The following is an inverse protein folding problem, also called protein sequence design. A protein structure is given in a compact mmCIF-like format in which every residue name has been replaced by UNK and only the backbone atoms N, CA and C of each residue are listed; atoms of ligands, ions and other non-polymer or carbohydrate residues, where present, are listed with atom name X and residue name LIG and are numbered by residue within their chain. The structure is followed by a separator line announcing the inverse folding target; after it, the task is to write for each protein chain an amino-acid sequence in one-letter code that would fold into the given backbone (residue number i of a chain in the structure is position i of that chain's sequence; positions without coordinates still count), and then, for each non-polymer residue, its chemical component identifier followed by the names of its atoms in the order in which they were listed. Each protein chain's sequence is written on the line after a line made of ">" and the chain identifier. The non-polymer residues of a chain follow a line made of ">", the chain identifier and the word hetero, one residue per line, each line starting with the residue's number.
data_IF_544065201279
#
_entry.id   IF_544065201279
#
_cell.length_a   1.000
_cell.length_b   1.000
_cell.length_c   1.000
_cell.angle_alpha   90.00
_cell.angle_beta   90.00
_cell.angle_gamma   90.00
#
_symmetry.space_group_name_H-M   'P 1'
#
loop_
_entity.id
_entity.type
_entity.pdbx_description
1 polymer ?
#
# COMPACT_ATOMS: atom_id res chain seq x y z
N UNK A 1 -38.17 -2.62 -35.80
CA UNK A 1 -36.70 -3.03 -35.28
C UNK A 1 -36.43 -2.53 -34.35
N UNK A 2 -36.13 -3.93 -32.97
CA UNK A 2 -35.58 -2.95 -32.15
C UNK A 2 -33.99 -2.91 -32.17
N UNK A 3 -33.08 -2.08 -31.26
CA UNK A 3 -31.67 -2.09 -32.04
C UNK A 3 -31.07 -3.54 -31.63
N UNK A 4 -30.10 -3.86 -31.80
CA UNK A 4 -29.15 -4.93 -31.37
C UNK A 4 -28.77 -4.31 -29.81
N UNK A 5 -28.59 -4.91 -29.06
CA UNK A 5 -27.74 -5.42 -27.82
C UNK A 5 -26.40 -6.01 -28.44
N UNK A 6 -25.58 -5.20 -28.69
CA UNK A 6 -24.18 -5.81 -28.55
C UNK A 6 -23.90 -6.35 -27.57
N UNK A 7 -23.95 -7.64 -27.14
CA UNK A 7 -23.15 -8.35 -25.91
C UNK A 7 -21.96 -8.60 -26.31
N UNK A 8 -21.27 -7.39 -26.23
CA UNK A 8 -19.61 -7.89 -26.01
C UNK A 8 -19.38 -8.64 -24.84
N UNK A 9 -19.68 -10.12 -24.63
CA UNK A 9 -19.09 -10.44 -23.64
C UNK A 9 -17.74 -9.57 -22.84
N UNK A 10 -17.62 -9.24 -21.80
CA UNK A 10 -16.48 -8.71 -21.11
C UNK A 10 -15.26 -9.55 -21.14
N UNK A 11 -14.25 -9.17 -22.15
CA UNK A 11 -13.18 -10.10 -22.18
C UNK A 11 -12.90 -10.59 -20.47
N UNK A 12 -12.78 -11.76 -20.21
CA UNK A 12 -12.89 -12.08 -19.46
C UNK A 12 -12.16 -11.96 -18.05
N UNK A 13 -12.25 -11.08 -16.79
CA UNK A 13 -11.88 -10.48 -15.75
C UNK A 13 -10.81 -11.70 -15.03
N UNK A 14 -10.94 -13.04 -15.26
CA UNK A 14 -9.29 -14.19 -15.03
C UNK A 14 -8.10 -13.35 -15.39
N UNK A 15 -8.08 -12.52 -16.54
CA UNK A 15 -7.04 -11.99 -16.86
C UNK A 15 -6.55 -11.58 -15.80
N UNK A 16 -6.90 -10.89 -14.94
CA UNK A 16 -6.38 -9.42 -14.06
C UNK A 16 -5.46 -10.20 -12.94
N UNK A 17 -5.73 -11.72 -12.15
CA UNK A 17 -5.04 -11.67 -11.49
C UNK A 17 -5.15 -13.87 -12.00
N UNK A 18 -4.00 -14.06 -11.12
CA UNK A 18 -2.84 -15.60 -10.95
C UNK A 18 -4.08 -16.47 -10.70
N UNK A 19 -4.79 -16.06 -9.45
CA UNK A 19 -5.90 -17.00 -9.04
C UNK A 19 -6.71 -15.81 -8.31
N UNK A 20 -8.24 -16.43 -8.76
CA UNK A 20 -9.38 -15.49 -7.67
C UNK A 20 -10.47 -16.69 -7.48
N UNK A 21 -11.23 -16.06 -7.02
CA UNK A 21 -12.93 -16.94 -6.83
C UNK A 21 -13.61 -15.86 -7.09
N UNK A 22 -14.73 -16.38 -7.21
CA UNK A 22 -16.29 -15.32 -7.56
C UNK A 22 -16.86 -14.81 -6.31
N UNK A 23 -17.65 -14.00 -5.68
CA UNK A 23 -18.61 -13.85 -4.45
C UNK A 23 -19.49 -12.58 -5.37
N UNK A 24 -20.79 -12.86 -5.37
CA UNK A 24 -21.86 -11.64 -5.82
C UNK A 24 -21.36 -11.20 -7.19
N UNK A 25 -20.82 -12.03 -7.71
CA UNK A 25 -20.70 -11.32 -9.57
C UNK A 25 -19.36 -10.52 -9.47
N UNK A 26 -18.49 -10.46 -8.29
CA UNK A 26 -17.33 -9.55 -7.97
C UNK A 26 -16.28 -10.87 -8.16
N UNK A 27 -14.97 -10.66 -9.36
CA UNK A 27 -14.15 -11.56 -9.14
C UNK A 27 -13.31 -10.93 -7.94
N UNK A 28 -12.67 -12.26 -6.68
CA UNK A 28 -12.00 -11.74 -5.77
C UNK A 28 -10.71 -12.49 -6.13
N UNK A 29 -9.61 -11.62 -6.14
CA UNK A 29 -7.77 -12.36 -6.28
C UNK A 29 -7.40 -12.43 -5.46
N UNK A 30 -7.23 -13.96 -5.05
CA UNK A 30 -6.47 -14.39 -3.79
C UNK A 30 -4.81 -14.07 -4.50
N UNK A 31 -4.87 -13.92 -5.33
CA UNK A 31 -2.79 -14.26 -5.80
C UNK A 31 -3.07 -13.26 -7.09
N UNK A 32 -2.32 -12.20 -7.46
CA UNK A 32 -1.43 -11.63 -8.12
C UNK A 32 -0.59 -12.26 -9.34
N UNK A 33 -0.34 -12.08 -10.08
CA UNK A 33 0.54 -12.23 -10.77
C UNK A 33 2.16 -11.70 -10.47
N UNK A 34 3.15 -12.68 -11.02
CA UNK A 34 4.70 -12.01 -10.19
C UNK A 34 5.08 -10.58 -11.09
N UNK A 35 5.93 -9.53 -10.60
CA UNK A 35 6.48 -8.92 -11.12
C UNK A 35 6.34 -7.45 -11.06
N UNK A 36 6.23 -6.23 -11.69
CA UNK A 36 6.59 -5.03 -11.27
C UNK A 36 5.21 -4.14 -11.20
N UNK A 37 4.44 -4.98 -12.67
CA UNK A 37 3.08 -4.56 -12.15
C UNK A 37 2.02 -5.97 -12.50
N UNK A 38 1.94 -5.93 -11.02
CA UNK A 38 0.96 -7.51 -10.81
C UNK A 38 0.11 -7.75 -11.20
N UNK A 39 -0.94 -6.24 -11.52
CA UNK A 39 -1.94 -6.84 -12.31
C UNK A 39 -2.27 -5.92 -13.71
N UNK A 40 -3.14 -6.59 -14.19
CA UNK A 40 -3.17 -6.73 -15.84
C UNK A 40 -4.62 -6.36 -16.24
N UNK A 41 -4.83 -4.87 -16.27
CA UNK A 41 -6.25 -4.58 -17.27
C UNK A 41 -6.74 -4.72 -18.32
N UNK A 42 -7.82 -5.39 -18.29
CA UNK A 42 -8.07 -5.60 -20.06
C UNK A 42 -8.45 -4.63 -21.26
N UNK A 43 -8.67 -5.09 -22.05
CA UNK A 43 -9.01 -3.91 -23.11
C UNK A 43 -10.18 -3.32 -22.84
N UNK A 44 -10.31 -1.84 -23.17
CA UNK A 44 -11.69 -1.16 -23.21
C UNK A 44 -12.35 -2.13 -23.64
N UNK A 45 -13.78 -1.92 -22.58
CA UNK A 45 -15.06 -2.69 -23.38
C UNK A 45 -15.80 -2.01 -24.88
N UNK A 46 -15.59 -1.09 -25.00
CA UNK A 46 -16.17 0.00 -25.81
C UNK A 46 -15.37 1.70 -25.71
N UNK A 47 -15.33 2.53 -26.80
CA UNK A 47 -15.17 4.01 -26.64
C UNK A 47 -15.37 4.50 -25.34
N UNK A 48 -16.50 4.31 -25.00
CA UNK A 48 -17.08 4.98 -23.84
C UNK A 48 -16.64 4.25 -22.08
N UNK A 49 -15.70 3.04 -22.51
CA UNK A 49 -15.58 2.66 -21.10
C UNK A 49 -14.49 2.18 -20.67
N UNK A 50 -13.94 2.07 -19.82
CA UNK A 50 -12.44 1.72 -19.29
C UNK A 50 -12.58 0.74 -17.63
N UNK A 51 -11.36 -0.21 -17.82
CA UNK A 51 -11.15 -0.57 -16.80
C UNK A 51 -10.24 0.44 -15.73
N UNK A 52 -9.94 0.68 -14.77
CA UNK A 52 -8.88 1.27 -14.20
C UNK A 52 -9.24 1.29 -12.42
N UNK A 53 -8.43 2.42 -11.59
CA UNK A 53 -8.93 2.51 -10.12
C UNK A 53 -8.54 4.09 -9.77
N UNK A 54 -9.04 4.35 -8.36
CA UNK A 54 -8.91 5.26 -7.95
C UNK A 54 -7.21 5.60 -7.47
N UNK A 55 -7.05 6.53 -7.89
CA UNK A 55 -5.65 7.44 -7.21
C UNK A 55 -5.92 8.02 -5.55
N UNK A 56 -4.91 7.38 -4.81
CA UNK A 56 -4.77 8.89 -3.79
C UNK A 56 -5.33 10.19 -3.91
N UNK A 57 -6.18 10.82 -2.60
CA UNK A 57 -7.03 11.87 -3.12
C UNK A 57 -8.03 11.75 -3.71
N UNK A 58 -8.69 10.70 -4.47
CA UNK A 58 -9.64 10.28 -4.90
C UNK A 58 -10.42 11.14 -6.15
N UNK A 59 -9.34 11.91 -6.66
CA UNK A 59 -10.20 13.01 -7.95
C UNK A 59 -9.77 12.47 -9.17
N UNK A 60 -9.01 11.21 -9.33
CA UNK A 60 -8.28 11.29 -10.58
C UNK A 60 -8.94 9.36 -10.70
N UNK A 61 -8.81 8.75 -11.82
CA UNK A 61 -9.25 7.72 -12.08
C UNK A 61 -8.20 7.14 -13.27
N UNK A 62 -7.24 5.89 -12.58
CA UNK A 62 -6.00 5.36 -13.34
C UNK A 62 -6.57 4.67 -14.49
N UNK A 63 -6.47 4.34 -15.79
CA UNK A 63 -6.67 3.53 -16.60
C UNK A 63 -5.59 3.00 -17.27
N UNK A 64 -5.79 2.07 -18.11
CA UNK A 64 -4.26 1.38 -19.25
C UNK A 64 -4.45 2.68 -20.39
N UNK A 65 -4.85 3.77 -20.32
CA UNK A 65 -4.95 4.55 -21.66
C UNK A 65 -4.22 5.78 -20.56
N UNK A 66 -4.50 6.19 -19.62
CA UNK A 66 -3.71 6.98 -18.72
C UNK A 66 -5.32 7.47 -17.88
N UNK A 67 -4.52 8.41 -17.36
CA UNK A 67 -5.08 9.30 -16.07
C UNK A 67 -6.35 9.61 -16.56
N UNK A 68 -7.58 10.10 -15.75
CA UNK A 68 -9.12 10.69 -16.13
C UNK A 68 -9.60 11.60 -15.11
N UNK A 69 -9.97 12.48 -14.94
CA UNK A 69 -10.91 13.10 -14.48
C UNK A 69 -12.17 12.55 -13.60
N UNK A 70 -12.30 12.85 -13.02
CA UNK A 70 -14.09 12.07 -11.99
C UNK A 70 -14.50 13.54 -12.26
N UNK A 71 -16.10 13.13 -12.51
CA UNK A 71 -17.14 14.03 -12.48
C UNK A 71 -17.36 14.20 -11.11
N UNK A 72 -17.73 15.56 -10.78
CA UNK A 72 -17.91 16.22 -9.52
C UNK A 72 -18.99 14.89 -8.80
N UNK A 73 -20.11 14.34 -9.57
CA UNK A 73 -21.05 13.58 -8.80
C UNK A 73 -20.31 12.41 -8.59
N UNK A 74 -19.26 11.67 -9.35
CA UNK A 74 -18.35 10.92 -8.95
C UNK A 74 -17.96 10.51 -7.65
N UNK A 75 -17.06 11.97 -7.65
CA UNK A 75 -16.04 12.32 -6.45
C UNK A 75 -17.26 12.12 -5.27
N UNK A 76 -18.39 12.88 -5.15
CA UNK A 76 -19.07 13.07 -4.12
C UNK A 76 -19.69 11.60 -3.94
N UNK A 77 -20.13 10.82 -4.76
CA UNK A 77 -20.52 9.88 -4.19
C UNK A 77 -19.31 8.55 -3.58
N UNK A 78 -18.23 8.41 -4.17
CA UNK A 78 -17.16 7.55 -3.90
C UNK A 78 -16.58 8.27 -2.26
N UNK A 79 -16.67 9.70 -2.50
CA UNK A 79 -16.58 9.97 -1.00
C UNK A 79 -17.22 9.74 0.50
N UNK A 80 -18.61 9.67 0.07
CA UNK A 80 -19.81 9.56 0.91
C UNK A 80 -19.20 7.75 1.15
N UNK A 81 -19.53 6.91 0.54
CA UNK A 81 -18.74 5.68 0.51
C UNK A 81 -17.82 5.42 1.58
N UNK A 82 -16.52 6.18 1.21
CA UNK A 82 -15.47 5.67 2.42
C UNK A 82 -16.06 6.43 3.73
N UNK A 83 -16.66 7.41 4.13
CA UNK A 83 -16.83 8.38 4.81
C UNK A 83 -17.91 7.57 6.10
N UNK A 84 -18.57 6.22 5.14
CA UNK A 84 -19.57 5.51 5.80
C UNK A 84 -18.71 4.09 6.56
N UNK A 85 -17.11 3.95 6.24
CA UNK A 85 -16.82 2.72 6.17
C UNK A 85 -16.23 2.32 5.15
N UNK A 86 -16.93 2.36 3.82
CA UNK A 86 -16.52 1.78 2.80
C UNK A 86 -15.13 2.29 2.00
N UNK A 87 -14.32 1.01 2.77
CA UNK A 87 -12.77 1.07 2.45
C UNK A 87 -12.12 0.41 1.25
N UNK A 88 -13.56 -0.37 0.37
CA UNK A 88 -12.63 -1.05 -0.62
C UNK A 88 -12.02 -0.62 -1.73
N UNK A 89 -11.76 1.01 -2.21
CA UNK A 89 -11.80 1.14 -2.89
C UNK A 89 -10.50 1.22 -3.14
N UNK A 90 -9.12 1.06 -2.24
CA UNK A 90 -7.83 0.91 -2.62
C UNK A 90 -7.45 -0.39 -2.98
N UNK A 91 -8.54 -1.60 -2.99
CA UNK A 91 -8.16 -2.78 -3.44
C UNK A 91 -9.52 -3.22 -4.04
N UNK A 92 -10.02 -2.05 -4.91
CA UNK A 92 -11.34 -2.59 -5.73
C UNK A 92 -10.80 -1.43 -7.19
N UNK A 93 -11.10 -2.39 -8.47
CA UNK A 93 -11.28 -1.99 -9.50
C UNK A 93 -12.17 -2.03 -10.11
N UNK A 94 -12.47 -0.88 -11.25
CA UNK A 94 -14.20 -0.23 -11.69
C UNK A 94 -13.40 -0.53 -12.75
N UNK A 95 -15.37 -0.80 -13.54
CA UNK A 95 -15.08 -0.08 -14.84
C UNK A 95 -15.83 0.97 -14.37
N UNK A 96 -15.36 1.85 -15.50
CA UNK A 96 -15.81 3.80 -15.66
C UNK A 96 -16.81 3.69 -17.06
N UNK A 97 -17.71 4.36 -16.88
CA UNK A 97 -18.40 5.39 -18.51
C UNK A 97 -17.67 6.45 -18.77
N UNK A 98 -17.26 6.86 -19.66
CA UNK A 98 -16.42 7.93 -20.18
C UNK A 98 -17.55 9.07 -21.07
N UNK A 99 -17.40 10.05 -20.48
CA UNK A 99 -18.02 11.06 -21.62
C UNK A 99 -17.43 11.72 -21.31
N UNK A 100 -16.98 12.77 -22.81
CA UNK A 100 -16.17 13.84 -22.99
C UNK A 100 -15.03 13.65 -22.06
N UNK A 101 -14.24 12.74 -22.38
CA UNK A 101 -13.07 12.61 -21.39
C UNK A 101 -13.01 12.45 -20.24
N UNK A 102 -13.96 12.74 -19.18
CA UNK A 102 -14.51 12.31 -17.78
C UNK A 102 -15.41 11.33 -17.44
N UNK A 103 -14.76 10.86 -16.18
CA UNK A 103 -15.50 9.61 -15.77
C UNK A 103 -17.08 10.19 -15.14
N UNK A 104 -18.00 9.39 -15.63
CA UNK A 104 -19.43 10.07 -14.83
C UNK A 104 -19.57 9.08 -14.36
N UNK A 105 -19.94 7.52 -14.25
CA UNK A 105 -20.44 6.67 -13.30
C UNK A 105 -18.99 5.23 -13.41
N UNK A 106 -18.76 4.93 -12.56
CA UNK A 106 -18.39 3.80 -11.79
C UNK A 106 -18.80 2.12 -11.55
N UNK A 107 -18.23 1.38 -11.89
CA UNK A 107 -19.43 0.19 -10.85
C UNK A 107 -18.00 -1.11 -10.91
N UNK A 108 -17.56 -1.09 -9.07
CA UNK A 108 -16.66 -2.28 -8.86
C UNK A 108 -16.83 -3.49 -9.69
N UNK A 109 -15.82 -4.02 -10.11
CA UNK A 109 -15.97 -5.16 -10.99
C UNK A 109 -14.51 -6.50 -10.50
N UNK A 110 -13.97 -6.21 -9.50
CA UNK A 110 -12.90 -6.92 -9.22
C UNK A 110 -12.39 -6.39 -7.48
N UNK A 111 -12.21 -7.11 -6.97
CA UNK A 111 -11.68 -6.78 -5.20
C UNK A 111 -10.03 -7.24 -5.48
N UNK A 112 -9.32 -7.36 -4.63
CA UNK A 112 -7.88 -7.41 -4.53
C UNK A 112 -7.81 -8.15 -3.05
N UNK A 113 -7.53 -9.16 -2.51
CA UNK A 113 -7.74 -9.05 -0.83
C UNK A 113 -6.09 -8.82 -0.62
N UNK A 114 -6.55 -8.12 0.64
CA UNK A 114 -5.30 -7.29 0.97
C UNK A 114 -3.88 -8.43 1.50
N UNK A 115 -3.71 -9.36 1.55
CA UNK A 115 -3.38 -10.81 1.50
C UNK A 115 -2.59 -10.73 0.26
N UNK A 116 -3.26 -10.77 -0.87
CA UNK A 116 -2.69 -10.52 -2.27
C UNK A 116 -1.83 -8.93 -2.64
N UNK A 117 -2.30 -7.91 -2.10
CA UNK A 117 -1.50 -6.63 -1.91
C UNK A 117 -0.53 -6.70 -1.14
N UNK A 118 -0.57 -6.79 0.22
CA UNK A 118 0.49 -6.77 0.69
C UNK A 118 2.06 -8.14 0.10
N UNK A 119 1.55 -8.99 -0.23
CA UNK A 119 2.26 -10.04 -0.65
C UNK A 119 3.13 -9.48 -1.82
N UNK A 120 2.28 -9.22 -2.60
CA UNK A 120 2.84 -8.13 -4.18
C UNK A 120 3.67 -7.36 -4.36
N UNK A 121 3.71 -6.46 -3.08
CA UNK A 121 4.04 -4.76 -2.47
C UNK A 121 5.21 -5.17 -1.95
N UNK A 122 5.42 -6.08 -0.74
CA UNK A 122 5.94 -6.20 0.19
C UNK A 122 6.83 -7.04 0.58
N UNK A 123 6.44 -8.86 0.46
CA UNK A 123 6.64 -10.02 0.99
C UNK A 123 7.84 -10.47 0.11
N UNK A 124 8.68 -10.85 1.22
CA UNK A 124 10.12 -10.78 0.68
C UNK A 124 10.95 -9.72 0.74
N UNK A 125 10.68 -9.02 0.53
CA UNK A 125 11.43 -7.67 0.11
C UNK A 125 11.82 -6.64 1.25
N UNK A 126 13.05 -6.23 1.51
CA UNK A 126 13.20 -5.31 2.51
C UNK A 126 12.65 -3.79 2.12
N UNK A 127 12.91 -3.24 3.62
CA UNK A 127 12.88 -1.75 3.71
C UNK A 127 14.31 -1.01 3.87
N UNK A 128 14.53 0.49 3.41
CA UNK A 128 15.99 0.72 4.04
C UNK A 128 15.77 2.05 4.17
N UNK A 129 16.44 2.99 5.13
CA UNK A 129 16.32 4.10 5.87
C UNK A 129 16.46 4.94 7.05
N UNK A 130 16.16 5.61 7.53
CA UNK A 130 16.43 5.91 9.12
C UNK A 130 15.33 5.51 10.33
N UNK A 131 15.91 5.49 11.29
CA UNK A 131 14.88 5.94 12.19
C UNK A 131 15.26 6.73 13.36
N UNK A 132 14.15 7.21 14.14
CA UNK A 132 14.65 8.04 15.07
C UNK A 132 15.43 7.87 16.43
N UNK A 133 16.33 8.58 16.67
CA UNK A 133 17.25 8.02 18.27
C UNK A 133 16.26 8.64 19.54
N UNK A 134 16.65 7.23 20.74
CA UNK A 134 16.23 8.04 21.81
C UNK A 134 16.98 8.72 22.68
N UNK A 135 16.07 9.50 22.58
CA UNK A 135 16.28 11.34 23.60
C UNK A 135 16.89 10.84 25.20
N UNK A 136 17.68 11.69 25.82
CA UNK A 136 18.06 11.52 27.10
C UNK A 136 16.30 11.75 28.48
N UNK A 137 15.92 12.41 27.54
CA UNK A 137 14.46 12.47 28.13
C UNK A 137 13.71 11.39 28.21
N UNK A 138 13.61 10.19 27.24
CA UNK A 138 12.76 8.94 26.65
C UNK A 138 12.16 9.44 25.51
N UNK A 139 11.91 10.17 24.95
CA UNK A 139 11.72 10.36 23.77
C UNK A 139 12.22 10.08 22.96
N UNK A 140 11.41 10.53 21.43
CA UNK A 140 12.63 10.07 19.98
C UNK A 140 12.93 11.17 19.50
N UNK A 141 13.56 11.54 18.90
CA UNK A 141 14.19 12.87 18.11
C UNK A 141 14.06 12.11 16.66
N UNK A 142 12.98 13.61 15.99
CA UNK A 142 12.48 13.54 14.50
C UNK A 142 13.83 13.94 13.27
N UNK A 143 14.71 14.27 13.80
CA UNK A 143 16.01 14.73 13.09
C UNK A 143 17.13 14.04 13.30
N UNK A 144 17.71 13.60 14.37
CA UNK A 144 18.46 12.94 15.13
C UNK A 144 18.20 11.35 14.83
N UNK A 145 19.26 10.41 13.39
CA UNK A 145 18.20 9.27 13.03
C UNK A 145 19.44 8.47 13.28
N UNK A 146 19.01 7.23 12.78
CA UNK A 146 19.66 6.01 12.30
C UNK A 146 19.42 5.24 11.38
N UNK A 147 20.65 4.60 10.67
CA UNK A 147 20.30 3.78 9.63
C UNK A 147 19.43 2.48 9.99
N UNK A 148 18.15 2.02 9.30
CA UNK A 148 17.42 0.82 9.95
C UNK A 148 17.52 0.36 8.56
N UNK A 149 17.67 -1.28 8.52
CA UNK A 149 16.78 -2.18 7.58
C UNK A 149 15.62 -3.18 7.87
N UNK A 150 14.92 -3.12 7.71
CA UNK A 150 13.19 -3.62 7.48
C UNK A 150 13.83 -5.19 6.72
N UNK A 151 13.51 -6.32 7.29
CA UNK A 151 12.81 -7.34 6.28
C UNK A 151 11.83 -7.51 6.50
N UNK A 152 11.12 -8.12 5.56
CA UNK A 152 9.71 -8.84 5.76
C UNK A 152 9.69 -9.98 5.45
N UNK A 153 8.91 -10.44 6.23
CA UNK A 153 8.11 -12.31 5.83
C UNK A 153 7.89 -12.39 4.31
N UNK A 154 8.07 -13.93 3.80
CA UNK A 154 7.59 -13.99 2.35
C UNK A 154 5.99 -14.43 1.91
N UNK A 155 5.05 -14.04 3.65
CA UNK A 155 3.66 -14.19 3.10
C UNK A 155 3.38 -13.29 4.30
N UNK A 156 2.41 -12.93 3.90
CA UNK A 156 0.50 -12.39 4.97
C UNK A 156 0.25 -13.12 5.93
N UNK A 157 -0.58 -12.91 6.46
CA UNK A 157 -1.85 -13.36 6.83
C UNK A 157 -2.56 -12.64 7.54
N UNK A 158 -3.72 -12.93 7.56
CA UNK A 158 -4.89 -11.83 7.93
C UNK A 158 -4.69 -10.91 7.94
N UNK A 159 -4.46 -9.82 6.81
CA UNK A 159 -4.01 -8.50 6.44
C UNK A 159 -3.19 -8.00 6.80
N UNK A 160 -2.05 -8.62 7.67
CA UNK A 160 -0.83 -8.22 8.46
C UNK A 160 0.44 -8.93 7.41
N UNK A 161 1.52 -8.27 7.65
CA UNK A 161 2.31 -8.55 6.85
C UNK A 161 4.04 -8.71 8.05
N UNK A 162 4.42 -9.46 8.75
CA UNK A 162 5.30 -9.38 9.68
C UNK A 162 7.09 -8.97 9.26
N UNK A 163 7.37 -8.52 9.99
CA UNK A 163 9.09 -7.84 9.61
C UNK A 163 9.97 -7.89 10.63
N UNK A 164 11.35 -7.83 10.69
CA UNK A 164 12.10 -7.83 11.93
C UNK A 164 13.16 -6.81 11.36
N UNK A 165 13.48 -5.92 11.87
CA UNK A 165 15.02 -5.01 11.96
C UNK A 165 16.33 -6.00 12.07
N UNK A 166 16.55 -5.87 10.58
CA UNK A 166 17.43 -6.81 10.61
C UNK A 166 19.08 -6.26 10.98
N UNK A 167 19.49 -5.31 11.36
CA UNK A 167 20.34 -4.57 12.02
C UNK A 167 20.42 -4.21 13.86
N UNK A 168 19.29 -4.79 14.01
CA UNK A 168 18.93 -4.71 15.94
C UNK A 168 19.57 -4.67 16.48
N UNK A 169 20.79 -6.10 16.09
CA UNK A 169 21.69 -6.40 16.89
C UNK A 169 23.24 -6.84 16.94
N UNK A 170 23.21 -6.74 15.24
CA UNK A 170 24.26 -6.92 14.45
C UNK A 170 24.26 -5.75 13.53
N UNK A 171 25.58 -6.32 12.83
CA UNK A 171 25.87 -5.39 11.52
C UNK A 171 25.56 -5.58 10.03
N UNK A 172 24.97 -5.13 9.41
CA UNK A 172 24.13 -5.27 8.01
C UNK A 172 24.28 -4.40 6.88
N UNK A 173 24.56 -5.44 5.92
CA UNK A 173 25.16 -4.63 4.61
C UNK A 173 23.71 -3.98 4.06
N UNK A 174 23.86 -2.82 3.64
CA UNK A 174 22.52 -2.15 3.14
C UNK A 174 22.55 -2.50 1.65
N UNK A 175 21.45 -2.11 1.08
CA UNK A 175 21.47 -2.69 -0.55
C UNK A 175 22.38 -1.71 -1.42
N UNK A 176 22.79 -0.44 -0.72
CA UNK A 176 23.91 0.26 -1.21
C UNK A 176 25.46 -0.23 -1.08
N UNK A 177 25.50 -1.34 -0.48
CA UNK A 177 26.85 -1.93 0.20
C UNK A 177 27.18 -0.88 1.31
N UNK A 178 27.05 -0.22 1.69
CA UNK A 178 27.77 0.10 3.02
C UNK A 178 26.97 -0.39 3.98
N UNK A 179 27.79 -0.03 5.70
CA UNK A 179 27.54 -1.35 6.76
C UNK A 179 26.62 -0.27 7.60
N UNK A 180 25.22 -0.98 7.71
CA UNK A 180 24.18 -0.30 8.85
C UNK A 180 24.80 -0.89 10.68
N UNK A 181 25.02 0.19 11.55
CA UNK A 181 25.77 -0.81 12.68
C UNK A 181 24.41 -1.19 13.51
N UNK A 182 25.02 -1.87 14.30
CA UNK A 182 23.90 -2.57 15.28
C UNK A 182 23.24 -1.55 16.22
N UNK A 183 22.13 -1.59 16.28
CA UNK A 183 21.27 -0.66 16.89
C UNK A 183 21.08 -0.15 18.26
N UNK A 184 21.45 -1.63 19.00
CA UNK A 184 21.30 -1.90 20.41
C UNK A 184 22.35 -1.38 21.18
N UNK A 185 23.83 -1.42 19.79
CA UNK A 185 25.08 -0.69 20.84
C UNK A 185 25.24 0.42 20.74
N UNK A 186 24.32 1.20 20.32
CA UNK A 186 23.85 2.91 20.15
C UNK A 186 23.86 3.43 21.75
N UNK A 187 24.21 4.13 22.19
CA UNK A 187 23.74 5.22 23.49
C UNK A 187 21.97 5.40 23.53
N UNK A 188 21.68 5.79 22.17
CA UNK A 188 20.60 6.63 21.09
C UNK A 188 19.65 5.26 20.90
N UNK A 189 19.56 3.75 21.48
CA UNK A 189 19.43 2.72 21.13
C UNK A 189 17.68 3.49 20.81
N UNK A 190 17.23 3.12 19.57
CA UNK A 190 15.45 3.02 19.09
C UNK A 190 14.49 1.92 19.74
N UNK A 191 15.50 0.85 19.69
CA UNK A 191 14.72 -0.69 20.42
C UNK A 191 14.39 -0.65 21.78
N UNK A 192 13.19 -0.02 22.22
CA UNK A 192 13.40 0.13 23.78
C UNK A 192 11.79 -0.27 24.54
N UNK A 193 11.84 -0.43 24.93
CA UNK A 193 10.32 -1.18 25.69
C UNK A 193 9.13 -1.77 24.73
N UNK A 194 8.16 -1.52 24.38
CA UNK A 194 7.23 -1.73 23.47
C UNK A 194 8.08 -1.75 22.18
N UNK A 195 9.22 -0.99 21.76
CA UNK A 195 9.75 -1.07 20.31
C UNK A 195 10.08 -1.62 20.15
N UNK A 196 10.36 -2.85 19.74
CA UNK A 196 11.17 -3.89 19.36
C UNK A 196 11.41 -4.35 17.96
N UNK A 197 12.29 -5.36 17.59
CA UNK A 197 12.58 -5.34 16.62
C UNK A 197 11.80 -6.39 15.74
N UNK A 198 11.07 -7.40 16.23
CA UNK A 198 9.71 -7.40 15.82
C UNK A 198 8.60 -6.45 15.09
N UNK A 199 8.30 -6.44 14.36
CA UNK A 199 7.52 -5.99 13.89
C UNK A 199 6.16 -6.34 12.59
N UNK A 200 5.23 -5.18 12.70
CA UNK A 200 4.27 -5.92 11.37
C UNK A 200 3.59 -4.79 10.59
N UNK A 201 3.18 -4.87 9.49
CA UNK A 201 2.09 -3.93 8.04
C UNK A 201 1.40 -4.38 8.77
N UNK A 202 0.14 -3.33 8.59
CA UNK A 202 -1.16 -3.73 7.90
C UNK A 202 -1.95 -2.77 7.46
N UNK A 203 -2.57 -2.45 6.79
CA UNK A 203 -3.63 -1.06 6.08
C UNK A 203 -4.75 -0.66 7.29
N UNK A 204 -4.62 0.59 7.41
CA UNK A 204 -5.41 1.56 8.05
C UNK A 204 -6.53 2.31 7.34
N UNK A 205 -7.67 2.17 7.49
CA UNK A 205 -8.24 3.75 6.94
C UNK A 205 -7.31 5.11 7.16
N UNK A 206 -7.08 5.79 6.46
CA UNK A 206 -6.82 7.42 6.50
C UNK A 206 -8.26 8.11 7.24
N UNK A 207 -8.02 8.53 8.67
CA UNK A 207 -8.98 9.86 9.59
C UNK A 207 -9.02 10.85 8.95
N UNK A 208 -7.59 11.29 7.86
CA UNK A 208 -7.73 12.61 7.62
C UNK A 208 -7.82 12.61 6.60
N UNK A 209 -7.74 11.92 5.15
CA UNK A 209 -8.27 12.27 4.01
C UNK A 209 -8.51 10.63 3.30
N UNK A 210 -9.97 10.82 2.96
CA UNK A 210 -10.55 9.68 2.40
C UNK A 210 -9.33 10.01 0.69
N UNK A 211 -9.58 8.14 0.31
CA UNK A 211 -8.39 7.72 -0.79
C UNK A 211 -6.92 7.99 -0.38
N UNK A 212 -6.57 8.01 1.03
CA UNK A 212 -5.72 8.26 1.54
C UNK A 212 -4.83 7.14 2.50
N UNK A 213 -5.37 6.00 2.67
CA UNK A 213 -5.10 5.32 3.50
C UNK A 213 -3.71 4.73 3.73
N UNK A 214 -3.52 4.53 4.59
CA UNK A 214 -2.30 4.67 5.39
C UNK A 214 -1.36 2.74 5.93
N UNK A 215 -0.50 2.93 5.80
CA UNK A 215 0.02 1.24 6.03
C UNK A 215 0.93 1.70 7.51
N UNK A 216 0.28 1.02 8.42
CA UNK A 216 0.98 1.09 9.75
C UNK A 216 1.88 0.47 9.94
N UNK A 217 2.95 0.82 10.74
CA UNK A 217 3.61 -0.21 11.56
C UNK A 217 3.53 -0.65 13.04
N UNK A 218 3.19 -1.89 13.52
CA UNK A 218 2.90 -2.20 14.39
C UNK A 218 4.28 -2.92 15.00
N UNK A 219 4.49 -2.13 16.47
CA UNK A 219 5.79 -2.77 17.15
C UNK A 219 5.22 -3.50 18.18
N UNK A 220 4.61 -3.75 18.77
CA UNK A 220 3.56 -4.53 19.93
C UNK A 220 1.62 -4.25 19.48
N UNK A 221 0.99 -5.53 20.69
CA UNK A 221 -0.20 -5.35 20.34
C UNK A 221 -0.87 -3.32 21.13
N UNK A 222 -0.12 -3.18 21.03
CA UNK A 222 -0.93 -1.27 22.10
C UNK A 222 0.13 -0.12 21.40
N UNK A 223 1.44 -0.79 21.02
CA UNK A 223 2.57 0.50 19.90
C UNK A 223 2.27 0.46 18.70
N UNK A 224 2.24 1.48 18.28
CA UNK A 224 2.51 1.44 16.58
C UNK A 224 2.27 2.87 16.30
N UNK A 225 3.02 2.85 15.32
CA UNK A 225 3.87 4.41 14.20
C UNK A 225 2.56 4.35 12.92
N UNK A 226 1.81 5.49 13.26
CA UNK A 226 0.94 5.73 12.13
C UNK A 226 1.36 7.53 11.63
N UNK A 227 1.49 7.27 10.32
CA UNK A 227 2.27 8.52 9.85
C UNK A 227 1.68 8.88 8.24
N UNK A 228 2.45 9.56 7.20
CA UNK A 228 1.83 10.06 5.81
C UNK A 228 2.28 8.38 4.89
N UNK A 229 1.87 7.59 5.32
CA UNK A 229 2.50 6.13 4.98
C UNK A 229 1.47 5.05 4.33
N UNK A 230 1.63 6.00 2.92
CA UNK A 230 0.36 5.56 1.84
C UNK A 230 0.41 3.70 1.38
N UNK A 231 -0.69 3.14 1.87
CA UNK A 231 -0.80 2.15 1.69
C UNK A 231 -0.97 1.90 0.07
N UNK A 232 0.08 0.68 -0.97
CA UNK A 232 0.05 0.50 -2.29
C UNK A 232 -1.85 0.27 -2.57
N UNK A 233 -2.27 1.34 -3.32
CA UNK A 233 -3.60 0.84 -3.72
C UNK A 233 -3.34 0.08 -5.48
N UNK A 234 -4.43 0.00 -5.47
CA UNK A 234 -4.40 -0.45 -6.96
C UNK A 234 -3.76 0.31 -8.13
N UNK A 235 -3.93 1.43 -7.87
CA UNK A 235 -3.67 2.67 -8.77
C UNK A 235 -2.12 2.41 -8.73
N UNK A 236 -1.32 2.31 -7.58
CA UNK A 236 -0.20 2.20 -7.31
C UNK A 236 0.28 0.56 -7.70
N UNK A 237 -0.29 -0.85 -8.33
CA UNK A 237 0.01 -1.96 -8.77
C UNK A 237 0.11 -1.48 -10.02
N UNK A 238 -0.46 -0.63 -10.55
CA UNK A 238 -0.85 -0.59 -12.04
C UNK A 238 0.34 0.60 -12.84
N UNK A 239 0.98 1.25 -11.28
CA UNK A 239 1.80 1.49 -11.75
C UNK A 239 1.19 3.55 -11.76
N UNK A 240 0.00 4.16 -11.59
CA UNK A 240 -0.21 4.96 -11.98
C UNK A 240 -0.05 5.99 -10.40
N UNK A 241 0.46 5.10 -8.72
CA UNK A 241 0.51 6.44 -8.35
C UNK A 241 2.15 5.58 -7.56
N UNK A 242 3.22 6.69 -8.25
CA UNK A 242 4.81 5.78 -7.77
C UNK A 242 5.16 6.08 -6.26
N UNK A 243 4.18 7.15 -5.73
CA UNK A 243 4.10 7.69 -4.35
C UNK A 243 3.90 6.18 -3.25
N UNK A 244 2.45 5.38 -3.53
CA UNK A 244 2.14 4.47 -2.71
C UNK A 244 3.12 3.31 -2.57
N UNK A 245 4.58 4.05 -3.00
CA UNK A 245 5.75 2.71 -2.90
C UNK A 245 6.71 3.31 -2.22
N UNK A 246 6.48 4.83 -1.44
CA UNK A 246 7.58 5.28 -0.55
C UNK A 246 6.91 5.17 0.89
N UNK A 247 7.53 5.15 1.68
CA UNK A 247 7.10 4.86 3.13
C UNK A 247 7.73 6.26 4.27
N UNK A 248 7.07 7.04 4.49
CA UNK A 248 7.20 8.63 5.63
C UNK A 248 6.29 7.90 6.81
N UNK A 249 6.69 7.79 7.83
CA UNK A 249 5.93 8.10 9.32
C UNK A 249 6.73 9.40 10.40
N UNK A 250 5.42 10.31 9.92
CA UNK A 250 5.62 11.42 11.31
C UNK A 250 4.82 10.64 12.08
N UNK A 251 4.77 11.62 13.06
CA UNK A 251 4.47 10.46 14.61
C UNK A 251 2.77 10.91 14.82
N UNK A 252 1.95 10.08 14.91
CA UNK A 252 0.95 9.53 15.88
C UNK A 252 0.60 8.55 15.71
N UNK A 253 0.39 8.00 17.06
CA UNK A 253 0.41 6.92 17.83
C UNK A 253 0.53 7.23 19.37
N UNK A 254 -1.00 6.29 19.90
CA UNK A 254 -1.18 6.25 21.59
C UNK A 254 -0.47 4.83 22.19
N UNK A 255 0.00 5.06 23.08
CA UNK A 255 -0.35 5.95 24.31
C UNK A 255 1.46 6.81 24.34
N UNK A 256 2.39 6.34 23.64
CA UNK A 256 3.52 7.24 23.57
C UNK A 256 4.23 7.31 21.85
N UNK A 257 4.57 8.31 21.36
CA UNK A 257 5.28 8.62 20.26
C UNK A 257 6.37 7.55 19.75
N UNK A 258 6.35 6.54 19.15
CA UNK A 258 7.21 5.73 18.92
C UNK A 258 8.08 6.41 17.72
N UNK A 259 9.53 5.50 17.82
CA UNK A 259 10.53 6.17 16.62
C UNK A 259 10.18 6.04 15.61
N UNK A 260 10.57 7.64 14.87
CA UNK A 260 9.98 8.08 13.32
C UNK A 260 10.88 7.15 12.60
N UNK A 261 10.15 6.53 11.22
CA UNK A 261 10.82 6.18 10.79
C UNK A 261 10.52 6.75 9.41
N UNK A 262 11.61 7.12 8.12
CA UNK A 262 11.82 7.32 6.62
C UNK A 262 12.24 5.81 5.86
N UNK A 263 11.31 5.84 5.16
CA UNK A 263 11.85 3.76 4.76
C UNK A 263 11.28 3.75 2.91
N UNK A 264 12.27 3.17 2.43
CA UNK A 264 11.88 3.05 1.29
C UNK A 264 12.35 1.27 0.89
N UNK A 265 11.30 0.82 -0.15
CA UNK A 265 11.71 -0.51 -0.53
C UNK A 265 12.69 -0.17 -1.28
N UNK A 266 13.73 -1.78 -1.09
CA UNK A 266 14.62 -1.53 -1.78
C UNK A 266 15.36 -3.45 -2.08
N UNK A 267 16.66 -3.63 -3.13
CA UNK A 267 16.60 -5.11 -3.52
C UNK A 267 17.86 -5.18 -2.99
N UNK A 268 17.98 -6.15 -2.91
CA UNK A 268 19.33 -6.60 -2.28
C UNK A 268 19.83 -6.16 -0.76
N UNK A 269 21.26 -6.50 -0.66
CA UNK A 269 21.37 -5.94 0.86
C UNK A 269 21.29 -7.10 1.92
N UNK A 270 21.12 -6.86 3.24
CA UNK A 270 20.91 -8.24 4.25
C UNK A 270 21.93 -9.10 4.92
N UNK A 271 23.17 -9.01 4.02
CA UNK A 271 23.94 -9.90 4.00
C UNK A 271 25.04 -9.32 5.48
N UNK A 272 25.78 -9.85 6.32
CA UNK A 272 26.55 -10.06 6.91
C UNK A 272 27.83 -8.45 6.63
N UNK A 273 28.11 -7.90 7.48
CA UNK A 273 29.40 -6.59 8.17
C UNK A 273 30.01 -7.27 8.85
#
# INVERSE_FOLDING_TARGET
>A
MAPDENSATPQALSGICAASTQRNGIVHCTKLFPGKKPIRLPGAPSRTQRYGALKRGGTTFHTRGGDLPLAAAVAKQLKAGADNGRTAYANTIYLATISKGTVTKIKPVADIEENAVLRAAFAGRAMEGTIGVRTRQGDYASRATLPVRIAFAKSPVHGELTGKITNATRAVRSAKGSCFAPLNRTKANPLVGEFTAKIALERVSSMHAAFDDELLLKWSSGASNMGHAYYPSIATLLGGDPLGRTWETLLHGTPSAGPPVNLRLVSGGGGTC
#
